data_IF_415753676728
#
_entry.id   IF_415753676728
#
_cell.length_a   1.000
_cell.length_b   1.000
_cell.length_c   1.000
_cell.angle_alpha   90.00
_cell.angle_beta   90.00
_cell.angle_gamma   90.00
#
_symmetry.space_group_name_H-M   'P 1'
#
loop_
_entity.id
_entity.type
_entity.pdbx_description
1 polymer ?
#
# COMPACT_ATOMS: atom_id res chain seq x y z
N UNK A 1 -13.25 -6.03 3.82
CA UNK A 1 -11.74 -6.97 4.68
C UNK A 1 -11.59 -6.35 5.87
N UNK A 2 -11.09 -4.92 6.06
CA UNK A 2 -10.25 -4.35 6.76
C UNK A 2 -11.69 -3.53 7.37
N UNK A 3 -12.48 -2.83 7.15
CA UNK A 3 -13.53 -1.99 7.81
C UNK A 3 -14.53 -2.62 8.51
N UNK A 4 -14.35 -4.16 8.28
CA UNK A 4 -15.27 -5.45 9.69
C UNK A 4 -14.19 -5.27 10.71
N UNK A 5 -12.78 -4.70 10.95
CA UNK A 5 -12.23 -5.11 11.72
C UNK A 5 -12.10 -3.47 12.34
N UNK A 6 -12.84 -2.64 12.17
CA UNK A 6 -12.82 -1.13 12.27
C UNK A 6 -11.40 -0.79 11.60
N UNK A 7 -10.90 -0.59 10.95
CA UNK A 7 -9.38 0.02 9.91
C UNK A 7 -10.59 0.57 8.72
N UNK A 8 -9.89 0.93 8.25
CA UNK A 8 -9.65 2.19 7.00
C UNK A 8 -8.99 1.10 5.40
N UNK A 9 -8.94 1.22 4.46
CA UNK A 9 -8.45 0.66 3.22
C UNK A 9 -9.50 0.81 2.06
N UNK A 10 -8.27 1.20 0.92
CA UNK A 10 -8.38 1.40 -0.40
C UNK A 10 -7.62 0.28 -1.22
N UNK A 11 -8.08 0.25 -2.38
CA UNK A 11 -7.22 -0.10 -3.43
C UNK A 11 -6.65 0.99 -4.91
N UNK A 12 -4.76 1.05 -4.83
CA UNK A 12 -4.49 1.79 -5.40
C UNK A 12 -3.62 1.32 -6.92
N UNK A 13 -4.33 1.44 -7.97
CA UNK A 13 -4.25 0.69 -9.26
C UNK A 13 -3.20 2.02 -10.15
N UNK A 14 -3.38 3.32 -9.86
CA UNK A 14 -2.46 4.19 -10.30
C UNK A 14 -1.17 4.51 -9.54
N UNK A 15 0.43 4.73 -9.81
CA UNK A 15 1.35 5.27 -8.93
C UNK A 15 1.45 6.68 -8.42
N UNK A 16 0.37 7.46 -9.29
CA UNK A 16 0.17 8.85 -8.80
C UNK A 16 -0.75 8.86 -7.74
N UNK A 17 -1.88 8.10 -7.46
CA UNK A 17 -2.26 8.17 -6.09
C UNK A 17 -1.50 7.52 -5.33
N UNK A 18 -0.88 6.49 -4.99
CA UNK A 18 0.24 6.41 -3.88
C UNK A 18 0.36 7.36 -2.50
N UNK A 19 0.46 8.47 -2.82
CA UNK A 19 0.82 9.82 -1.98
C UNK A 19 0.04 10.61 -1.52
N UNK A 20 -1.38 10.69 -2.44
CA UNK A 20 -2.81 10.79 -2.23
C UNK A 20 -3.32 9.95 -1.08
N UNK A 21 -3.31 8.50 -1.34
CA UNK A 21 -3.89 7.30 -0.56
C UNK A 21 -3.09 7.67 0.90
N UNK A 22 -1.96 7.70 1.03
CA UNK A 22 -1.09 7.72 2.39
C UNK A 22 -1.07 9.25 3.21
N UNK A 23 -1.63 9.70 2.47
CA UNK A 23 -2.09 10.94 3.04
C UNK A 23 -3.36 11.16 3.72
N UNK A 24 -4.56 10.37 3.25
CA UNK A 24 -5.59 9.36 3.53
C UNK A 24 -5.57 8.78 4.70
N UNK A 25 -4.41 7.35 4.59
CA UNK A 25 -4.50 6.87 5.73
C UNK A 25 -3.97 7.84 6.97
N UNK A 26 -3.08 8.07 6.77
CA UNK A 26 -2.44 8.74 8.07
C UNK A 26 -3.29 10.04 8.53
N UNK A 27 -4.32 10.56 8.00
CA UNK A 27 -5.61 11.28 8.73
C UNK A 27 -6.75 10.64 9.22
N UNK A 28 -6.74 8.93 8.73
CA UNK A 28 -7.83 8.41 9.47
C UNK A 28 -8.29 8.19 10.35
N UNK A 29 -6.96 7.95 10.99
CA UNK A 29 -7.05 8.30 13.07
C UNK A 29 -7.47 6.49 13.07
N UNK A 30 -7.36 5.09 11.96
CA UNK A 30 -7.38 4.14 12.45
C UNK A 30 -6.19 3.31 11.79
N UNK A 31 -6.22 2.10 12.11
CA UNK A 31 -5.87 1.23 11.17
C UNK A 31 -6.10 0.98 10.40
N UNK A 32 -5.03 1.42 8.42
CA UNK A 32 -5.18 1.73 7.32
C UNK A 32 -4.32 1.11 6.52
N UNK A 33 -4.92 -0.06 5.83
CA UNK A 33 -4.53 -0.42 4.32
C UNK A 33 -4.47 0.14 3.29
N UNK A 34 -3.17 0.32 2.69
CA UNK A 34 -2.99 0.96 1.02
C UNK A 34 -3.00 -0.27 0.25
N UNK A 35 -3.61 -1.09 -0.69
CA UNK A 35 -3.63 -2.32 -1.02
C UNK A 35 -3.11 -1.55 -2.48
N UNK A 36 -1.68 -1.45 -2.80
CA UNK A 36 -0.92 -1.42 -4.64
C UNK A 36 -1.02 -2.49 -5.18
N UNK A 37 -1.76 -2.30 -5.96
CA UNK A 37 -1.30 -3.18 -8.05
C UNK A 37 0.25 -2.86 -8.43
N UNK A 38 1.18 -3.75 -7.85
CA UNK A 38 1.95 -4.01 -8.69
C UNK A 38 2.08 -5.02 -9.93
N UNK A 39 3.08 -4.76 -11.16
CA UNK A 39 3.54 -5.41 -11.96
C UNK A 39 4.24 -7.19 -11.07
N UNK A 40 3.38 -7.94 -11.18
CA UNK A 40 3.69 -9.70 -10.62
C UNK A 40 5.41 -9.83 -11.84
N UNK A 41 5.72 -9.34 -12.41
CA UNK A 41 6.44 -10.00 -13.87
C UNK A 41 7.62 -8.62 -13.27
N UNK A 42 7.69 -7.56 -13.03
CA UNK A 42 8.74 -6.77 -12.39
C UNK A 42 9.60 -7.71 -11.32
N UNK A 43 10.61 -8.30 -11.58
CA UNK A 43 11.52 -9.14 -10.64
C UNK A 43 12.36 -8.21 -10.37
N UNK A 44 12.48 -7.38 -9.35
CA UNK A 44 13.22 -6.72 -8.20
C UNK A 44 15.10 -7.50 -8.31
N UNK A 45 15.67 -7.08 -9.27
CA UNK A 45 16.91 -7.64 -9.36
C UNK A 45 17.79 -7.76 -7.87
N UNK A 46 17.56 -8.46 -7.32
CA UNK A 46 18.49 -8.63 -5.72
C UNK A 46 20.12 -8.59 -6.23
N UNK A 47 21.00 -8.15 -5.48
CA UNK A 47 22.24 -8.51 -5.12
C UNK A 47 22.51 -8.13 -3.58
N UNK A 48 21.65 -8.85 -2.41
CA UNK A 48 21.58 -8.29 -1.39
C UNK A 48 22.88 -9.35 -0.44
N UNK A 49 23.99 -8.60 0.16
CA UNK A 49 24.95 -9.22 0.54
C UNK A 49 24.31 -9.43 2.24
N UNK A 50 23.87 -10.94 2.39
CA UNK A 50 23.49 -11.45 3.74
C UNK A 50 25.31 -11.80 4.40
N UNK A 51 25.92 -11.21 4.59
CA UNK A 51 27.12 -11.33 5.35
C UNK A 51 27.33 -10.03 6.43
#
# INVERSE_FOLDING_TARGET
>A
MVTALGGGGELVTDPSEIGPALDRAFASGVPYLVNVVTDPSDIYPRSSNLA
#
